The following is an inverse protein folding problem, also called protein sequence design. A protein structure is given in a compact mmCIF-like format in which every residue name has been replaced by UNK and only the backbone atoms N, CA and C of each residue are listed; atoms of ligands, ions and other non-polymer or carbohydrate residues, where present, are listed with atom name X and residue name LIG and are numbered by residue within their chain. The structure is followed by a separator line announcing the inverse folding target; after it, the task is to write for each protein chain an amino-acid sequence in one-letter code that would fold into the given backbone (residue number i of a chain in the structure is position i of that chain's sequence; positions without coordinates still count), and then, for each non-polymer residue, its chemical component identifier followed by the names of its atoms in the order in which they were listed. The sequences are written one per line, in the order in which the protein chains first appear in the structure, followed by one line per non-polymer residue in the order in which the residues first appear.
data_IF_443684763930
#
_entry.id   IF_443684763930
#
_cell.length_a   1.000
_cell.length_b   1.000
_cell.length_c   1.000
_cell.angle_alpha   90.00
_cell.angle_beta   90.00
_cell.angle_gamma   90.00
#
_symmetry.space_group_name_H-M   'P 1'
#
loop_
_entity.id
_entity.type
_entity.pdbx_description
1 polymer ?
#
# COMPACT_ATOMS: atom_id res chain seq x y z
N UNK A 1 -22.00 3.47 -3.80
CA UNK A 1 -21.58 1.97 -4.05
C UNK A 1 -20.93 1.97 -2.67
N UNK A 2 -21.25 0.84 -1.87
CA UNK A 2 -20.66 0.76 -0.25
C UNK A 2 -19.39 0.20 -0.24
N UNK A 3 -18.58 1.00 -0.02
CA UNK A 3 -16.99 0.06 0.27
C UNK A 3 -17.24 -0.80 1.55
N UNK A 4 -16.89 -2.04 0.71
CA UNK A 4 -16.86 -3.07 1.55
C UNK A 4 -15.51 -3.23 2.55
N UNK A 5 -14.90 -2.39 3.57
CA UNK A 5 -13.90 -3.18 4.05
C UNK A 5 -14.20 -4.49 5.00
N UNK A 6 -13.78 -5.25 4.27
CA UNK A 6 -13.13 -7.09 5.05
C UNK A 6 -13.08 -6.77 6.37
N UNK A 7 -12.62 -5.90 7.30
CA UNK A 7 -11.81 -5.52 8.44
C UNK A 7 -10.68 -5.80 8.53
N UNK A 8 -9.76 -5.98 7.49
CA UNK A 8 -8.51 -6.23 7.73
C UNK A 8 -7.25 -5.36 7.68
N UNK A 9 -7.52 -4.71 7.24
CA UNK A 9 -6.87 -3.19 7.36
C UNK A 9 -7.15 -2.59 9.13
N UNK A 10 -6.17 -2.21 10.23
CA UNK A 10 -6.60 -2.07 11.13
C UNK A 10 -7.20 -0.69 11.08
N UNK A 11 -7.99 -0.11 11.74
CA UNK A 11 -8.57 1.09 11.96
C UNK A 11 -7.78 2.30 11.67
N UNK A 12 -6.50 1.89 13.05
CA UNK A 12 -5.42 2.96 12.95
C UNK A 12 -4.87 3.03 11.42
N UNK A 13 -4.91 2.66 10.98
CA UNK A 13 -3.95 2.96 9.30
C UNK A 13 -4.74 3.30 8.63
N UNK A 14 -6.04 3.42 9.20
CA UNK A 14 -7.31 4.61 7.99
C UNK A 14 -6.39 5.67 7.37
N UNK A 15 -6.40 6.24 6.21
CA UNK A 15 -5.68 7.37 5.96
C UNK A 15 -6.77 8.32 5.62
N UNK A 16 -7.99 8.04 5.57
CA UNK A 16 -9.32 8.85 4.88
C UNK A 16 -8.87 8.94 3.16
N UNK A 17 -8.30 8.58 2.81
CA UNK A 17 -7.97 8.42 1.09
C UNK A 17 -8.95 7.18 0.42
N UNK A 18 -10.69 7.15 0.15
CA UNK A 18 -11.08 6.27 -0.02
C UNK A 18 -10.42 4.80 -0.73
N UNK A 19 -10.04 5.42 -2.04
CA UNK A 19 -9.33 5.03 -3.02
C UNK A 19 -8.37 4.61 -2.88
N UNK A 20 -7.22 4.38 -1.88
CA UNK A 20 -5.98 4.11 -1.12
C UNK A 20 -6.05 3.34 0.13
N UNK A 21 -7.45 3.77 0.94
CA UNK A 21 -7.88 2.56 1.68
C UNK A 21 -8.47 1.48 1.32
N UNK A 22 -9.20 1.36 0.15
CA UNK A 22 -9.50 -0.08 -0.43
C UNK A 22 -8.07 -0.79 -1.17
N UNK A 23 -7.56 0.07 -1.20
CA UNK A 23 -6.37 -0.64 -1.87
C UNK A 23 -5.13 -1.13 -0.84
N UNK A 24 -5.13 -0.55 0.58
CA UNK A 24 -4.35 -1.01 1.53
C UNK A 24 -5.23 -2.21 2.25
N UNK A 25 -6.49 -2.28 2.21
CA UNK A 25 -7.17 -3.48 2.70
C UNK A 25 -7.05 -4.54 1.49
N UNK A 26 -6.87 -4.62 0.21
CA UNK A 26 -6.84 -5.41 -0.54
C UNK A 26 -5.28 -6.10 -0.57
N UNK A 27 -4.59 -5.43 -0.08
CA UNK A 27 -3.10 -5.86 -0.12
C UNK A 27 -3.06 -6.59 1.30
N UNK A 28 -3.64 -6.41 2.46
CA UNK A 28 -3.73 -6.89 3.71
C UNK A 28 -4.62 -8.27 3.10
N UNK A 29 -5.12 -8.61 2.41
CA UNK A 29 -6.22 -9.44 2.39
C UNK A 29 -5.48 -10.33 1.36
N UNK A 30 -4.49 -9.96 0.57
CA UNK A 30 -3.77 -10.47 -0.38
C UNK A 30 -2.91 -11.55 0.62
N UNK A 31 -2.01 -10.57 1.84
CA UNK A 31 -0.71 -11.35 2.51
C UNK A 31 -1.88 -12.21 3.07
N UNK A 32 -2.71 -11.75 3.78
CA UNK A 32 -3.69 -12.81 4.91
C UNK A 32 -4.24 -14.55 4.02
N UNK A 33 -4.24 -14.07 2.67
CA UNK A 33 -5.02 -15.26 1.78
C UNK A 33 -3.13 -16.10 1.67
N UNK A 34 -2.45 -15.62 1.40
CA UNK A 34 -0.99 -16.04 1.54
C UNK A 34 -0.24 -16.89 2.65
N UNK A 35 -0.45 -15.88 3.87
CA UNK A 35 -0.68 -16.90 5.01
C UNK A 35 -0.55 -18.14 5.52
N UNK A 36 -2.57 -17.93 5.03
CA UNK A 36 -3.46 -19.23 5.11
C UNK A 36 -2.99 -20.87 3.92
N UNK A 37 -2.70 -20.19 2.31
CA UNK A 37 -2.13 -21.32 1.71
C UNK A 37 -0.82 -21.37 1.87
N UNK A 38 0.11 -21.03 2.92
CA UNK A 38 0.98 -21.56 3.33
C UNK A 38 0.78 -22.79 4.13
N UNK A 39 0.04 -22.76 5.17
CA UNK A 39 -0.02 -23.72 5.83
C UNK A 39 -0.13 -25.38 5.67
N UNK A 40 0.72 -25.92 6.27
CA UNK A 40 0.71 -27.43 5.78
C UNK A 40 1.60 -27.99 4.98
N UNK A 41 1.89 -28.74 4.67
CA UNK A 41 2.76 -29.27 3.38
C UNK A 41 3.35 -28.93 1.89
N UNK A 42 1.88 -28.21 1.92
CA UNK A 42 1.24 -27.65 0.06
C UNK A 42 2.79 -27.22 -0.47
N UNK A 43 2.75 -26.93 -1.67
CA UNK A 43 3.35 -26.29 -2.27
C UNK A 43 3.32 -24.95 -1.69
N UNK A 44 4.09 -24.07 -2.22
CA UNK A 44 3.82 -22.78 -1.77
C UNK A 44 3.82 -21.53 -2.96
N UNK A 45 2.66 -20.97 -3.44
CA UNK A 45 1.74 -20.25 -4.11
C UNK A 45 2.82 -19.43 -4.99
N UNK A 46 3.40 -19.37 -5.74
CA UNK A 46 4.71 -18.59 -6.04
C UNK A 46 4.19 -16.96 -6.97
N UNK A 47 2.54 -17.35 -7.95
CA UNK A 47 2.01 -17.36 -8.17
C UNK A 47 1.45 -15.59 -7.74
N UNK A 48 0.88 -16.08 -6.45
CA UNK A 48 -0.04 -15.03 -5.54
C UNK A 48 0.88 -13.79 -5.37
N UNK A 49 1.97 -14.76 -4.76
CA UNK A 49 3.21 -13.76 -4.58
C UNK A 49 3.95 -12.90 -5.30
N UNK A 50 3.62 -12.93 -6.47
CA UNK A 50 4.08 -12.09 -7.67
C UNK A 50 3.13 -11.25 -7.64
N UNK A 51 1.67 -11.73 -7.78
CA UNK A 51 0.39 -11.10 -8.06
C UNK A 51 0.91 -9.93 -6.77
N UNK A 52 1.03 -10.18 -5.29
CA UNK A 52 0.99 -9.20 -4.24
C UNK A 52 1.97 -8.00 -4.83
N UNK A 53 3.58 -8.67 -4.96
CA UNK A 53 3.95 -7.16 -5.72
C UNK A 53 3.78 -7.07 -7.07
N UNK A 54 3.06 -7.17 -7.87
CA UNK A 54 2.29 -6.46 -8.31
C UNK A 54 1.44 -5.49 -8.23
N UNK A 55 0.54 -6.11 -7.61
CA UNK A 55 -0.61 -4.89 -6.85
C UNK A 55 0.14 -4.12 -5.84
N UNK A 56 1.32 -4.18 -5.15
CA UNK A 56 1.74 -3.13 -4.74
C UNK A 56 2.33 -2.05 -5.34
N UNK A 57 2.83 -2.63 -6.73
CA UNK A 57 3.23 -1.69 -7.60
C UNK A 57 2.16 -0.26 -8.01
N UNK A 58 1.17 -1.33 -8.33
CA UNK A 58 -0.07 -0.69 -8.98
C UNK A 58 -0.40 0.23 -7.58
N UNK A 59 -0.55 -0.23 -6.31
CA UNK A 59 -1.03 0.78 -5.59
C UNK A 59 -0.30 2.16 -5.61
N UNK A 60 1.38 2.13 -5.54
CA UNK A 60 1.98 2.79 -5.41
C UNK A 60 1.99 4.13 -6.74
N UNK A 61 1.85 3.28 -8.04
CA UNK A 61 1.17 4.22 -9.00
C UNK A 61 0.20 5.08 -9.12
N UNK A 62 -1.16 4.62 -8.38
CA UNK A 62 -2.51 4.95 -7.45
C UNK A 62 -1.79 6.58 -6.80
N UNK A 63 -0.96 6.22 -5.84
CA UNK A 63 -0.52 7.55 -4.77
C UNK A 63 0.08 8.18 -5.82
N UNK A 64 1.14 8.21 -6.74
CA UNK A 64 1.89 8.85 -7.34
C UNK A 64 1.26 9.54 -8.11
N UNK A 65 -0.11 8.80 -9.12
CA UNK A 65 -1.23 9.67 -9.60
C UNK A 65 -1.68 10.80 -9.23
N UNK A 66 -2.21 10.86 -7.85
CA UNK A 66 -2.47 11.55 -6.70
C UNK A 66 -1.96 12.88 -6.68
N UNK A 67 -0.85 12.63 -6.21
CA UNK A 67 0.08 13.75 -5.80
C UNK A 67 0.12 14.35 -7.27
N UNK A 68 0.59 13.82 -8.25
CA UNK A 68 0.83 14.61 -9.79
C UNK A 68 -0.63 15.63 -10.09
N UNK A 69 -1.41 14.88 -9.94
CA UNK A 69 -2.62 15.69 -10.37
C UNK A 69 -3.31 17.13 -9.23
N UNK A 70 -2.59 16.63 -8.32
CA UNK A 70 -2.96 17.24 -6.81
C UNK A 70 -1.60 18.85 -6.90
N UNK A 71 -0.46 18.66 -7.82
CA UNK A 71 0.96 19.35 -7.95
C UNK A 71 1.66 18.96 -6.57
N UNK A 72 1.19 17.98 -5.96
CA UNK A 72 1.74 17.67 -4.58
C UNK A 72 3.38 17.07 -5.29
N UNK A 73 4.24 17.78 -4.49
CA UNK A 73 5.71 16.45 -4.42
C UNK A 73 5.88 15.61 -3.65
N UNK A 74 6.17 14.61 -4.50
CA UNK A 74 6.43 13.13 -4.10
C UNK A 74 7.83 12.47 -4.53
N UNK A 75 8.75 12.95 -4.65
CA UNK A 75 10.00 12.53 -5.24
C UNK A 75 10.46 11.36 -4.28
N UNK A 76 10.55 12.14 -2.91
CA UNK A 76 11.00 11.12 -1.95
C UNK A 76 10.20 10.40 -1.47
N UNK A 77 8.83 9.98 -1.20
CA UNK A 77 7.97 9.09 -1.12
C UNK A 77 8.10 7.76 -2.48
N UNK A 78 8.36 8.49 -4.07
CA UNK A 78 8.92 7.78 -4.83
C UNK A 78 9.93 7.16 -5.13
N UNK A 79 10.75 7.32 -4.16
CA UNK A 79 12.08 7.08 -3.81
C UNK A 79 11.71 5.93 -2.83
N UNK A 80 11.21 5.97 -2.09
CA UNK A 80 10.87 4.99 -0.68
C UNK A 80 10.51 3.86 -1.50
N UNK A 81 9.42 4.35 -2.21
CA UNK A 81 8.46 3.02 -3.18
C UNK A 81 9.35 1.98 -3.82
N UNK A 82 10.44 2.80 -4.62
CA UNK A 82 11.45 1.92 -5.40
C UNK A 82 12.04 1.12 -4.50
N UNK A 83 12.91 1.60 -3.49
CA UNK A 83 13.74 0.88 -2.64
C UNK A 83 12.84 -0.05 -1.85
N UNK A 84 11.71 -0.21 -1.56
CA UNK A 84 10.84 -1.10 -0.90
C UNK A 84 10.58 -2.38 -1.68
N UNK A 85 9.68 -1.81 -3.01
CA UNK A 85 9.57 -3.04 -3.87
C UNK A 85 10.54 -3.98 -4.28
N UNK A 86 12.10 -3.20 -4.36
CA UNK A 86 13.57 -3.79 -5.10
C UNK A 86 13.81 -4.87 -3.57
N UNK A 87 13.72 -4.02 -2.09
CA UNK A 87 13.82 -5.14 -1.29
C UNK A 87 13.10 -6.16 -1.10
N UNK A 88 11.21 -6.27 -0.93
CA UNK A 88 10.42 -6.92 -1.29
C UNK A 88 10.88 -8.27 -2.09
N UNK A 89 11.10 -7.92 -3.53
CA UNK A 89 11.21 -8.69 -4.50
C UNK A 89 12.75 -9.60 -4.46
N UNK A 90 13.47 -8.83 -3.64
CA UNK A 90 14.66 -9.71 -3.15
C UNK A 90 14.75 -10.21 -2.12
N UNK A 91 14.15 -10.23 -1.10
CA UNK A 91 13.17 -11.03 -0.02
C UNK A 91 12.71 -12.37 -0.43
N UNK A 92 11.67 -12.48 -1.46
CA UNK A 92 10.68 -13.20 -2.19
C UNK A 92 11.81 -13.87 -3.04
N UNK A 93 12.60 -13.70 -3.75
CA UNK A 93 13.73 -14.47 -4.62
C UNK A 93 14.38 -15.71 -3.32
N UNK A 94 14.90 -15.09 -2.31
CA UNK A 94 15.54 -15.78 -1.24
C UNK A 94 14.77 -16.61 -0.99
N UNK A 95 13.02 -16.78 -1.22
CA UNK A 95 11.93 -17.47 -0.69
C UNK A 95 12.11 -19.05 -1.82
N UNK A 96 12.01 -18.45 -3.02
CA UNK A 96 12.14 -18.89 -3.89
C UNK A 96 13.35 -19.80 -4.11
N UNK A 97 14.55 -19.20 -3.80
CA UNK A 97 15.39 -20.16 -3.51
C UNK A 97 15.96 -21.06 -2.58
N UNK A 98 15.22 -21.36 -1.36
CA UNK A 98 14.86 -21.97 -0.55
C UNK A 98 15.91 -21.06 0.79
N UNK A 99 16.00 -20.00 0.24
CA UNK A 99 17.39 -19.67 1.61
C UNK A 99 16.98 -18.76 2.81
N UNK A 100 15.17 -18.08 2.36
CA UNK A 100 14.87 -17.78 3.64
C UNK A 100 13.23 -18.97 3.50
N UNK A 101 12.81 -18.91 5.09
CA UNK A 101 11.55 -19.36 5.25
C UNK A 101 10.29 -18.51 4.89
N UNK A 102 9.26 -19.26 3.71
CA UNK A 102 8.30 -18.26 3.46
C UNK A 102 7.26 -17.37 4.92
N UNK A 103 7.25 -18.04 6.07
CA UNK A 103 6.20 -17.31 6.90
C UNK A 103 7.37 -15.92 7.39
N UNK A 104 8.68 -16.18 7.72
CA UNK A 104 9.14 -15.14 7.92
C UNK A 104 9.35 -13.72 6.68
N UNK A 105 9.13 -14.48 5.54
CA UNK A 105 9.06 -13.35 4.55
C UNK A 105 7.76 -12.59 4.67
N UNK A 106 6.49 -13.27 4.74
CA UNK A 106 5.31 -12.54 4.96
C UNK A 106 5.01 -11.78 6.15
N UNK A 107 5.77 -12.05 7.42
CA UNK A 107 5.61 -11.41 8.62
C UNK A 107 6.51 -10.35 8.31
N UNK A 108 7.44 -10.30 7.80
CA UNK A 108 8.25 -8.84 7.23
C UNK A 108 7.44 -8.01 6.33
N UNK A 109 6.72 -8.78 5.08
CA UNK A 109 5.85 -7.91 4.36
C UNK A 109 4.85 -7.11 5.10
N UNK A 110 3.82 -7.89 6.00
CA UNK A 110 3.02 -7.25 6.55
C UNK A 110 3.30 -5.94 7.69
N UNK A 111 4.47 -6.22 8.48
CA UNK A 111 5.34 -5.47 8.80
C UNK A 111 5.14 -4.12 8.39
N UNK A 112 6.28 -4.66 7.37
CA UNK A 112 6.62 -3.41 6.11
C UNK A 112 5.54 -2.77 5.89
N UNK A 113 4.28 -3.14 5.51
CA UNK A 113 3.44 -2.50 4.55
C UNK A 113 2.89 -1.70 5.82
N UNK A 114 2.31 -1.66 7.22
CA UNK A 114 2.06 -1.32 7.86
C UNK A 114 2.74 -0.09 9.05
N UNK A 115 4.10 -0.29 8.32
CA UNK A 115 4.69 0.74 8.53
C UNK A 115 5.28 1.93 7.30
N UNK A 116 4.73 1.25 6.13
CA UNK A 116 5.08 1.96 4.93
C UNK A 116 3.66 3.38 5.02
N UNK A 117 2.43 2.69 5.74
CA UNK A 117 0.92 3.58 6.14
C UNK A 117 1.71 4.43 6.82
N UNK A 118 2.06 4.14 7.90
CA UNK A 118 1.83 4.97 9.20
C UNK A 118 3.32 6.39 8.70
N UNK A 119 4.36 5.81 8.18
CA UNK A 119 5.66 6.85 8.27
C UNK A 119 5.63 7.82 6.74
N UNK A 120 4.51 6.99 5.58
CA UNK A 120 5.01 7.93 4.46
C UNK A 120 3.38 8.15 3.94
N UNK A 121 2.32 7.06 4.01
CA UNK A 121 1.20 7.64 3.40
C UNK A 121 -0.05 8.37 4.50
N UNK A 122 0.67 8.63 5.84
CA UNK A 122 -0.40 9.38 6.39
C UNK A 122 -0.13 10.73 6.63
N UNK A 123 1.03 10.94 6.54
CA UNK A 123 1.43 12.74 5.80
C UNK A 123 1.56 12.75 4.45
N UNK A 124 1.68 12.14 3.24
CA UNK A 124 1.27 11.90 2.13
C UNK A 124 -0.39 12.64 1.90
N UNK A 125 -1.51 11.88 2.76
CA UNK A 125 -2.73 11.65 2.98
C UNK A 125 -3.14 13.22 3.68
N UNK A 126 -2.38 13.75 4.74
CA UNK A 126 -2.83 14.97 5.54
C UNK A 126 -2.25 15.85 4.50
N UNK A 127 -0.83 16.17 3.48
CA UNK A 127 -0.95 16.99 1.87
C UNK A 127 -2.28 16.96 1.59
N UNK A 128 -2.73 15.95 0.92
CA UNK A 128 -3.47 15.90 -0.09
C UNK A 128 -4.88 16.47 0.11
N UNK A 129 -5.03 15.99 1.44
CA UNK A 129 -6.61 16.77 2.42
C UNK A 129 -6.24 18.49 2.83
N UNK A 130 -5.21 18.64 3.12
CA UNK A 130 -4.77 20.26 2.63
C UNK A 130 -4.80 20.96 1.62
N UNK A 131 -4.65 20.38 0.75
CA UNK A 131 -4.47 20.72 -0.74
C UNK A 131 -5.97 21.08 -0.96
N UNK A 132 -6.27 19.69 -1.27
CA UNK A 132 -8.35 19.67 -1.75
C UNK A 132 -8.92 20.97 -0.48
N UNK A 133 -8.84 21.27 0.66
CA UNK A 133 -9.11 22.18 1.74
C UNK A 133 -9.01 23.35 1.17
N UNK A 134 -7.85 24.03 0.72
CA UNK A 134 -7.06 25.16 0.45
C UNK A 134 -7.95 25.27 -1.01
N UNK A 135 -8.25 24.37 -1.89
CA UNK A 135 -8.62 24.48 -3.24
C UNK A 135 -10.36 24.48 -3.30
N UNK A 136 -11.04 24.18 -2.38
CA UNK A 136 -12.77 24.45 -1.93
C UNK A 136 -12.77 25.78 -1.57
N UNK A 137 -11.91 26.35 -1.17
CA UNK A 137 -11.85 27.72 -0.31
C UNK A 137 -12.21 29.05 -1.06
N UNK A 138 -10.79 28.56 -2.17
CA UNK A 138 -11.13 29.94 -3.09
C UNK A 138 -11.91 30.20 -3.83
N UNK A 139 -12.51 28.93 -4.39
CA UNK A 139 -14.17 29.23 -5.39
C UNK A 139 -15.17 29.64 -4.76
N UNK A 140 -15.26 30.24 -3.60
CA UNK A 140 -16.66 30.62 -2.95
C UNK A 140 -16.44 32.35 -2.34
N UNK A 141 -15.47 32.99 -3.57
CA UNK A 141 -14.97 34.15 -2.42
C UNK A 141 -15.27 35.28 -4.29
N UNK A 142 -15.83 34.80 -5.10
CA UNK A 142 -16.20 35.55 -6.19
C UNK A 142 -17.54 35.69 -6.60
N UNK A 143 -18.56 35.85 -5.81
CA UNK A 143 -20.33 36.29 -6.07
C UNK A 143 -20.41 37.61 -5.22
N UNK A 144 -19.88 38.95 -5.25
CA UNK A 144 -20.71 39.82 -5.12
C UNK A 144 -20.57 40.81 -6.13
#
# INVERSE_FOLDING_TARGET
MEINLTGLLPEALLIDLPEIDIQHEEIFRRIESLKLACIGSGPIPFEDFDSLLAYLKYHFGSEERIANELGIDFLDHAAVHRDNLQALRKAFNEVRGGARDVHSFLRYAEYWFERHIADEDKPFATKVRSHKATSGSASSVTAL
#
